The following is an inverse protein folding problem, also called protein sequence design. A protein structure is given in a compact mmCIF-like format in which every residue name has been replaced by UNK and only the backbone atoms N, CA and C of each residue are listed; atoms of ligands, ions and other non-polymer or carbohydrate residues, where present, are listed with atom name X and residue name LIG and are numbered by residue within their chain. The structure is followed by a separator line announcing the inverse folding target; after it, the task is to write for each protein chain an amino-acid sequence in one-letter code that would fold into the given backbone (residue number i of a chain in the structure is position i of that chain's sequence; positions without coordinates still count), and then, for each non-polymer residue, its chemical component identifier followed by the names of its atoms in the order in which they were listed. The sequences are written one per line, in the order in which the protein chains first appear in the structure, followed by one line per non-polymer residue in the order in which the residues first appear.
data_IF_172316040481
#
_entry.id   IF_172316040481
#
_cell.length_a   1.000
_cell.length_b   1.000
_cell.length_c   1.000
_cell.angle_alpha   90.00
_cell.angle_beta   90.00
_cell.angle_gamma   90.00
#
_symmetry.space_group_name_H-M   'P 1'
#
loop_
_entity.id
_entity.type
_entity.pdbx_description
1 polymer ?
#
# COMPACT_ATOMS: atom_id res chain seq x y z
N UNK A 1 28.56 3.38 -7.99
CA UNK A 1 27.23 3.02 -9.12
C UNK A 1 26.74 4.28 -9.44
N UNK A 2 26.83 4.60 -10.69
CA UNK A 2 26.09 5.49 -11.42
C UNK A 2 24.70 5.57 -11.26
N UNK A 3 24.28 6.49 -11.29
CA UNK A 3 22.82 6.49 -11.33
C UNK A 3 22.11 6.09 -12.37
N UNK A 4 22.72 5.65 -12.95
CA UNK A 4 22.44 4.72 -14.27
C UNK A 4 21.59 3.30 -14.01
N UNK A 5 22.30 3.19 -12.69
CA UNK A 5 22.54 1.38 -13.04
C UNK A 5 20.71 1.36 -12.34
N UNK A 6 20.33 2.25 -11.34
CA UNK A 6 19.09 2.34 -10.50
C UNK A 6 18.07 2.10 -11.44
N UNK A 7 18.06 2.77 -12.66
CA UNK A 7 16.95 2.29 -14.19
C UNK A 7 17.27 1.21 -15.13
N UNK A 8 18.09 0.51 -14.68
CA UNK A 8 18.43 -0.64 -15.71
C UNK A 8 17.38 -1.63 -14.59
N UNK A 9 16.18 -1.79 -15.71
CA UNK A 9 15.50 -3.38 -15.07
C UNK A 9 14.13 -3.15 -15.90
N UNK A 10 13.32 -3.60 -16.19
CA UNK A 10 12.38 -3.92 -16.49
C UNK A 10 11.14 -4.29 -15.88
N UNK A 11 10.30 -3.39 -15.62
CA UNK A 11 8.95 -3.72 -14.87
C UNK A 11 8.39 -5.24 -15.02
N UNK A 12 7.90 -6.01 -14.37
CA UNK A 12 6.99 -7.15 -14.07
C UNK A 12 5.82 -6.44 -15.13
N UNK A 13 5.14 -7.71 -16.13
CA UNK A 13 3.54 -7.27 -16.55
C UNK A 13 2.50 -6.54 -15.57
N UNK A 14 1.95 -5.98 -15.89
CA UNK A 14 0.58 -5.72 -15.26
C UNK A 14 -0.68 -6.15 -16.17
N UNK A 15 -1.53 -6.99 -16.07
CA UNK A 15 -2.20 -7.12 -17.27
C UNK A 15 -3.81 -5.81 -16.73
N UNK A 16 -4.14 -6.07 -17.88
CA UNK A 16 -5.41 -5.00 -18.19
C UNK A 16 -6.48 -6.11 -17.50
N UNK A 17 -6.64 -5.69 -15.36
CA UNK A 17 -7.68 -6.37 -14.92
C UNK A 17 -8.84 -5.20 -15.01
N UNK A 18 -10.20 -6.27 -15.77
CA UNK A 18 -11.42 -5.26 -15.29
C UNK A 18 -11.51 -4.88 -14.11
N UNK A 19 -12.29 -3.73 -13.63
CA UNK A 19 -12.33 -2.82 -12.19
C UNK A 19 -13.79 -3.71 -12.02
N UNK A 20 -14.12 -4.75 -11.17
CA UNK A 20 -15.49 -5.43 -10.64
C UNK A 20 -15.89 -3.91 -9.49
N UNK A 21 -17.31 -4.34 -9.76
CA UNK A 21 -17.66 -3.25 -8.66
C UNK A 21 -17.86 -4.10 -7.53
N UNK A 22 -16.95 -4.01 -6.21
CA UNK A 22 -16.44 -5.13 -5.21
C UNK A 22 -17.52 -4.26 -4.59
N UNK A 23 -17.67 -4.87 -2.93
CA UNK A 23 -18.12 -4.82 -1.43
C UNK A 23 -17.29 -3.45 -1.34
N UNK A 24 -18.17 -2.31 -1.63
CA UNK A 24 -17.44 -0.95 -0.78
C UNK A 24 -18.39 0.19 -0.84
N UNK A 25 -17.63 1.40 -0.68
CA UNK A 25 -18.89 2.69 -0.64
C UNK A 25 -18.05 3.41 -1.98
N UNK A 26 -18.91 3.62 -3.06
CA UNK A 26 -18.56 4.08 -4.36
C UNK A 26 -17.32 4.94 -4.71
N UNK A 27 -17.28 5.75 -3.19
CA UNK A 27 -16.06 6.64 -3.00
C UNK A 27 -14.94 6.03 -3.36
N UNK A 28 -14.81 4.89 -2.45
CA UNK A 28 -13.31 4.19 -2.51
C UNK A 28 -12.84 3.55 -3.53
N UNK A 29 -13.87 2.71 -4.29
CA UNK A 29 -13.70 2.44 -5.84
C UNK A 29 -13.68 3.32 -6.89
N UNK A 30 -13.86 4.49 -6.29
CA UNK A 30 -13.60 5.40 -7.52
C UNK A 30 -11.86 5.94 -7.44
N UNK A 31 -11.59 6.25 -6.32
CA UNK A 31 -10.74 6.75 -5.53
C UNK A 31 -9.36 5.84 -6.04
N UNK A 32 -9.71 4.54 -5.54
CA UNK A 32 -8.71 3.56 -5.89
C UNK A 32 -8.56 3.03 -7.36
N UNK A 33 -9.63 3.03 -8.48
CA UNK A 33 -9.36 3.82 -9.65
C UNK A 33 -9.04 4.55 -10.24
N UNK A 34 -8.56 5.76 -9.57
CA UNK A 34 -8.02 7.03 -10.33
C UNK A 34 -6.48 6.73 -9.99
N UNK A 35 -6.22 6.27 -8.59
CA UNK A 35 -5.09 5.80 -8.07
C UNK A 35 -4.27 4.83 -8.89
N UNK A 36 -4.98 3.75 -9.30
CA UNK A 36 -4.57 2.54 -10.37
C UNK A 36 -4.04 3.58 -11.65
N UNK A 37 -5.52 4.19 -12.20
CA UNK A 37 -4.62 4.38 -13.71
C UNK A 37 -3.48 5.58 -13.48
N UNK A 38 -3.33 6.40 -12.61
CA UNK A 38 -2.38 7.27 -12.19
C UNK A 38 -0.53 6.21 -12.28
N UNK A 39 -0.61 5.20 -11.54
CA UNK A 39 0.37 4.50 -10.90
C UNK A 39 0.61 3.49 -12.75
N UNK A 40 -0.71 3.04 -13.31
CA UNK A 40 -0.45 2.10 -14.36
C UNK A 40 -0.01 3.14 -15.36
N UNK A 41 0.04 4.09 -15.78
CA UNK A 41 -0.32 4.99 -16.95
C UNK A 41 1.15 5.72 -16.56
N UNK A 42 2.09 5.85 -15.76
CA UNK A 42 3.90 6.18 -15.39
C UNK A 42 4.48 4.86 -15.30
N UNK A 43 3.71 3.44 -14.49
CA UNK A 43 4.24 2.47 -15.33
C UNK A 43 4.44 1.94 -16.35
N UNK A 44 3.61 2.32 -17.39
CA UNK A 44 4.12 1.89 -19.07
C UNK A 44 4.89 2.99 -18.87
N UNK A 45 4.69 4.37 -19.29
CA UNK A 45 5.47 5.05 -19.57
C UNK A 45 7.58 5.08 -18.66
N UNK A 46 7.55 4.47 -18.04
CA UNK A 46 8.60 4.42 -17.93
C UNK A 46 10.07 3.71 -18.58
N UNK A 47 9.49 2.62 -19.34
CA UNK A 47 10.43 1.94 -20.63
C UNK A 47 10.54 3.09 -21.54
N UNK A 48 9.96 3.88 -21.93
CA UNK A 48 9.60 5.09 -22.61
C UNK A 48 10.68 5.81 -22.56
N UNK A 49 10.44 7.05 -21.38
CA UNK A 49 11.41 7.67 -20.77
C UNK A 49 13.09 7.95 -21.55
N UNK A 50 13.36 8.89 -21.72
CA UNK A 50 14.81 9.31 -22.24
C UNK A 50 15.48 9.95 -21.50
N UNK A 51 15.35 10.16 -20.25
CA UNK A 51 16.28 10.68 -19.74
C UNK A 51 15.87 10.53 -17.98
N UNK A 52 16.80 9.83 -17.31
CA UNK A 52 16.83 9.26 -15.26
C UNK A 52 15.79 10.77 -14.84
N UNK A 53 15.46 11.64 -15.09
CA UNK A 53 14.66 12.38 -14.41
C UNK A 53 12.98 12.44 -14.91
N UNK A 54 12.90 12.01 -15.98
CA UNK A 54 11.36 11.63 -16.80
C UNK A 54 11.26 10.34 -16.08
N UNK A 55 12.40 9.24 -16.00
CA UNK A 55 11.65 7.87 -15.00
C UNK A 55 11.69 8.01 -13.94
N UNK A 56 12.66 9.04 -13.10
CA UNK A 56 12.63 9.34 -11.73
C UNK A 56 11.23 9.69 -11.27
N UNK A 57 10.71 10.50 -12.00
CA UNK A 57 9.39 11.31 -12.23
C UNK A 57 7.80 10.11 -12.19
N UNK A 58 7.95 8.89 -13.53
CA UNK A 58 7.34 8.34 -13.47
C UNK A 58 7.33 6.95 -12.15
N UNK A 59 8.64 6.76 -11.00
CA UNK A 59 8.75 6.17 -10.03
C UNK A 59 8.13 6.86 -9.18
N UNK A 60 8.12 8.19 -9.09
CA UNK A 60 7.55 8.72 -7.75
C UNK A 60 5.80 8.73 -8.00
N UNK A 61 5.73 9.08 -9.34
CA UNK A 61 4.07 8.74 -9.59
C UNK A 61 3.65 7.54 -8.96
N UNK A 62 4.09 6.16 -9.62
CA UNK A 62 3.98 4.78 -9.29
C UNK A 62 4.37 4.94 -7.68
N UNK A 63 4.69 5.42 -6.61
CA UNK A 63 5.27 5.15 -5.37
C UNK A 63 4.10 5.96 -4.63
N UNK A 64 3.64 7.31 -4.93
CA UNK A 64 2.43 7.66 -4.59
C UNK A 64 0.98 7.64 -4.94
N UNK A 65 0.93 7.10 -6.24
CA UNK A 65 -0.41 6.32 -6.41
C UNK A 65 -0.76 4.96 -5.70
N UNK A 66 0.28 4.00 -5.85
CA UNK A 66 0.34 2.92 -5.11
C UNK A 66 0.06 2.66 -3.51
N UNK A 67 1.30 3.70 -2.75
CA UNK A 67 0.99 3.97 -1.36
C UNK A 67 -0.56 4.78 -1.52
N UNK A 68 -1.16 5.55 -2.10
CA UNK A 68 -2.05 5.71 -1.53
C UNK A 68 -3.44 4.70 -2.32
N UNK A 69 -3.21 3.95 -3.08
CA UNK A 69 -4.26 2.77 -2.99
C UNK A 69 -4.22 1.77 -2.11
N UNK A 70 -2.83 0.96 -1.41
CA UNK A 70 -2.59 0.43 -0.64
C UNK A 70 -3.33 0.99 0.86
N UNK A 71 -3.26 2.24 1.21
CA UNK A 71 -3.87 2.97 2.12
C UNK A 71 -5.35 2.39 2.31
N UNK A 72 -5.80 2.72 0.81
CA UNK A 72 -7.67 2.50 0.80
C UNK A 72 -7.88 0.88 1.19
N UNK A 73 -6.66 0.33 0.42
CA UNK A 73 -7.15 -1.67 0.80
C UNK A 73 -7.32 -1.05 2.29
N UNK A 74 -6.16 -0.95 3.02
CA UNK A 74 -5.74 -1.17 4.72
C UNK A 74 -7.39 -0.71 5.56
N UNK A 75 -7.56 0.58 5.21
CA UNK A 75 -8.68 1.11 5.71
C UNK A 75 -9.91 0.12 5.72
N UNK A 76 -10.33 -0.11 4.16
CA UNK A 76 -11.63 -1.15 3.71
C UNK A 76 -11.60 -2.49 4.35
N UNK A 77 -10.44 -3.26 4.67
CA UNK A 77 -10.36 -4.02 5.51
C UNK A 77 -10.35 -3.91 7.06
N UNK A 78 -9.25 -3.02 7.59
CA UNK A 78 -10.03 -2.22 9.09
C UNK A 78 -11.52 -2.32 9.21
N UNK A 79 -12.25 -1.52 8.03
CA UNK A 79 -13.53 -1.52 8.19
C UNK A 79 -14.85 -2.83 8.63
N UNK A 80 -14.33 -3.74 8.17
CA UNK A 80 -15.02 -5.31 7.80
C UNK A 80 -14.59 -4.97 8.96
N UNK A 81 -13.40 -5.85 9.60
CA UNK A 81 -13.01 -6.39 10.59
C UNK A 81 -13.73 -5.67 11.82
N UNK A 82 -13.89 -4.20 11.79
CA UNK A 82 -14.10 -3.35 12.90
C UNK A 82 -15.87 -3.93 12.71
N UNK A 83 -16.62 -3.86 11.81
CA UNK A 83 -17.73 -4.17 12.13
C UNK A 83 -17.93 -5.89 12.17
N UNK A 84 -17.24 -6.53 12.30
CA UNK A 84 -17.63 -8.00 12.62
C UNK A 84 -16.45 -8.20 14.12
N UNK A 85 -15.76 -7.36 14.37
CA UNK A 85 -14.85 -7.45 15.68
C UNK A 85 -15.95 -6.59 17.15
N UNK A 86 -16.69 -5.49 16.78
CA UNK A 86 -17.06 -4.35 17.12
C UNK A 86 -16.23 -3.97 18.39
N UNK A 87 -15.03 -3.45 18.17
CA UNK A 87 -13.88 -2.78 19.35
C UNK A 87 -14.27 -1.06 19.19
N UNK A 88 -14.63 -1.04 20.22
CA UNK A 88 -14.84 0.75 20.41
C UNK A 88 -13.85 1.36 20.73
N UNK A 89 -12.71 1.13 21.28
CA UNK A 89 -11.65 1.91 21.70
C UNK A 89 -10.36 1.78 20.85
N UNK A 90 -10.09 3.16 20.69
CA UNK A 90 -9.11 3.26 19.42
C UNK A 90 -7.93 2.85 19.47
N UNK A 91 -7.48 2.32 20.65
CA UNK A 91 -6.42 1.97 20.88
C UNK A 91 -6.22 0.20 20.83
N UNK A 92 -7.31 -0.60 21.61
CA UNK A 92 -7.61 -2.10 21.32
C UNK A 92 -7.95 -1.99 19.30
N UNK A 93 -7.98 -1.40 18.91
CA UNK A 93 -8.50 -1.46 17.32
C UNK A 93 -7.01 -1.51 16.50
N UNK A 94 -6.34 -0.28 17.08
CA UNK A 94 -5.01 -0.29 16.55
C UNK A 94 -4.43 -1.46 16.76
N UNK A 95 -4.26 -2.36 18.37
CA UNK A 95 -3.53 -3.14 18.43
C UNK A 95 -3.93 -4.40 17.94
N UNK A 96 -5.41 -4.39 18.14
CA UNK A 96 -6.19 -6.06 17.12
C UNK A 96 -6.16 -5.69 15.50
N UNK A 97 -6.33 -4.53 14.45
CA UNK A 97 -6.44 -4.59 13.67
C UNK A 97 -5.89 -3.13 12.97
N UNK A 98 -4.50 -2.51 13.52
CA UNK A 98 -3.78 -1.62 12.68
C UNK A 98 -3.18 -1.89 11.58
N UNK A 99 -3.31 -0.56 10.30
CA UNK A 99 -3.12 -1.02 9.28
C UNK A 99 -1.49 -1.97 8.71
N UNK A 100 -0.85 -1.55 9.79
CA UNK A 100 0.55 -2.13 10.13
C UNK A 100 0.24 -3.28 9.96
N UNK A 101 -0.14 -4.28 10.71
CA UNK A 101 -0.58 -5.30 11.25
C UNK A 101 -1.63 -5.86 10.41
N UNK A 102 -2.22 -5.27 9.65
CA UNK A 102 -3.29 -6.08 8.79
C UNK A 102 -2.30 -6.26 7.58
N UNK A 103 -1.57 -5.59 7.20
CA UNK A 103 -0.29 -5.48 6.35
C UNK A 103 0.33 -6.87 6.18
N UNK A 104 1.10 -7.16 7.40
CA UNK A 104 1.77 -8.33 8.01
C UNK A 104 1.14 -9.31 7.93
N UNK A 105 -0.11 -9.46 7.98
CA UNK A 105 -0.54 -10.57 8.51
C UNK A 105 -1.27 -11.57 6.65
N UNK A 106 -1.80 -10.34 5.99
CA UNK A 106 -2.88 -10.48 5.10
C UNK A 106 -1.89 -10.31 3.84
N UNK A 107 -0.54 -9.31 3.54
CA UNK A 107 -0.22 -8.90 2.58
C UNK A 107 1.73 -8.70 3.05
N UNK A 108 2.21 -9.82 3.39
CA UNK A 108 3.88 -9.85 4.10
C UNK A 108 4.58 -8.94 2.53
N UNK A 109 4.64 -9.89 1.50
CA UNK A 109 5.65 -8.99 0.38
C UNK A 109 4.92 -7.60 0.40
N UNK A 110 4.15 -6.96 0.17
CA UNK A 110 3.97 -5.97 -0.10
C UNK A 110 3.80 -4.93 1.16
N UNK A 111 3.65 -5.39 2.37
CA UNK A 111 4.75 -4.51 3.34
C UNK A 111 6.02 -4.35 2.99
N UNK A 112 7.06 -5.36 2.78
CA UNK A 112 8.28 -4.95 2.61
C UNK A 112 8.48 -4.30 1.62
N UNK A 113 7.74 -4.35 0.41
CA UNK A 113 7.87 -3.40 -0.79
C UNK A 113 7.45 -2.24 -1.21
N UNK A 114 6.52 -1.83 0.07
CA UNK A 114 6.30 -0.79 0.47
C UNK A 114 7.18 0.27 0.85
N UNK A 115 8.06 -0.40 1.69
CA UNK A 115 9.44 0.72 2.44
C UNK A 115 9.86 1.37 0.89
N UNK A 116 10.44 0.36 -0.14
CA UNK A 116 11.04 1.07 -0.99
C UNK A 116 10.33 2.73 -1.69
N UNK A 117 9.06 2.43 -1.90
CA UNK A 117 8.35 3.57 -2.11
C UNK A 117 8.03 4.63 -0.85
N UNK A 118 8.22 4.45 0.24
CA UNK A 118 8.35 5.31 1.25
C UNK A 118 9.82 5.54 1.30
N UNK A 119 10.47 5.07 0.91
CA UNK A 119 12.06 5.80 1.14
C UNK A 119 12.37 6.86 -0.50
N UNK A 120 11.62 6.52 -1.26
CA UNK A 120 11.67 7.38 -2.41
C UNK A 120 10.98 8.43 -2.00
N UNK A 121 9.69 8.45 -1.87
CA UNK A 121 8.98 9.63 -1.56
C UNK A 121 9.36 10.44 -0.35
N UNK A 122 9.78 10.03 0.83
CA UNK A 122 10.77 10.71 1.52
C UNK A 122 12.33 11.08 0.82
N UNK A 123 12.73 10.41 0.10
CA UNK A 123 14.03 11.26 -0.43
C UNK A 123 13.52 12.25 -1.03
N UNK A 124 12.41 12.04 -1.91
CA UNK A 124 12.10 13.42 -2.90
C UNK A 124 11.17 14.21 -2.48
N UNK A 125 10.71 14.00 -0.67
CA UNK A 125 9.95 15.50 -0.17
C UNK A 125 10.92 16.03 0.54
N UNK A 126 12.47 15.62 0.51
CA UNK A 126 13.22 16.46 1.18
C UNK A 126 14.26 16.95 0.57
N UNK A 127 14.17 18.70 0.09
CA UNK A 127 14.85 19.63 -0.92
C UNK A 127 16.33 19.47 -0.23
N UNK A 128 16.81 18.95 0.59
CA UNK A 128 18.15 18.78 0.71
C UNK A 128 18.93 17.73 -0.22
N UNK A 129 18.25 16.39 -0.06
CA UNK A 129 18.63 15.24 -0.79
C UNK A 129 18.95 15.61 -2.30
N UNK A 130 19.88 14.88 -2.72
CA UNK A 130 20.38 14.74 -4.55
C UNK A 130 20.72 13.34 -4.97
N UNK A 131 20.67 13.10 -6.20
CA UNK A 131 20.70 11.85 -6.50
C UNK A 131 19.61 10.76 -6.34
N UNK A 132 20.07 9.76 -6.45
CA UNK A 132 18.89 8.56 -6.35
C UNK A 132 19.93 7.41 -6.62
N UNK A 133 21.01 7.38 -6.22
CA UNK A 133 21.87 5.80 -6.28
C UNK A 133 21.42 4.90 -4.93
N UNK A 134 21.03 5.40 -3.38
CA UNK A 134 20.96 4.52 -2.81
C UNK A 134 19.23 4.36 -2.41
N UNK A 135 18.50 4.74 -3.61
CA UNK A 135 17.01 4.13 -3.63
C UNK A 135 16.60 3.10 -4.64
N UNK A 136 16.03 1.79 -4.03
CA UNK A 136 15.42 0.78 -4.87
C UNK A 136 14.11 1.23 -6.05
N UNK A 137 14.80 1.83 -6.85
CA UNK A 137 14.01 1.86 -7.95
C UNK A 137 12.53 0.70 -8.30
N UNK A 138 13.21 -0.22 -8.30
CA UNK A 138 12.48 -1.21 -8.88
C UNK A 138 11.90 -2.15 -8.47
N UNK A 139 12.12 -2.14 -7.01
CA UNK A 139 11.35 -1.99 -5.44
C UNK A 139 9.96 -1.62 -5.60
N UNK A 140 9.90 -0.42 -6.03
CA UNK A 140 8.62 0.50 -6.34
C UNK A 140 7.97 -0.18 -7.11
N UNK A 141 8.36 -0.24 -8.32
CA UNK A 141 7.43 -1.07 -9.10
C UNK A 141 7.39 -2.43 -8.79
N UNK A 142 7.75 -3.47 -8.03
CA UNK A 142 7.77 -4.70 -7.49
C UNK A 142 6.21 -4.18 -7.01
N UNK A 143 6.65 -2.72 -5.91
CA UNK A 143 5.25 -2.89 -4.82
C UNK A 143 3.83 -3.00 -5.98
N UNK A 144 4.23 -2.51 -7.06
CA UNK A 144 3.00 -1.28 -7.80
C UNK A 144 2.45 -2.86 -8.69
N UNK A 145 3.29 -3.59 -9.04
CA UNK A 145 2.75 -5.00 -9.66
C UNK A 145 2.04 -5.97 -8.44
N UNK A 146 2.31 -5.82 -7.32
CA UNK A 146 2.07 -7.00 -6.03
C UNK A 146 0.83 -6.14 -5.66
N UNK A 147 0.14 -5.10 -5.61
CA UNK A 147 -0.43 -4.37 -5.48
C UNK A 147 -1.92 -4.64 -6.59
N UNK A 148 -1.48 -4.06 -7.76
CA UNK A 148 -2.57 -3.93 -9.11
C UNK A 148 -2.52 -5.15 -9.93
N UNK A 149 -1.69 -6.27 -9.48
CA UNK A 149 -1.85 -7.67 -10.08
C UNK A 149 -2.06 -8.15 -9.27
N UNK A 150 -1.64 -8.80 -8.12
CA UNK A 150 -1.45 -10.09 -7.42
C UNK A 150 -3.06 -9.58 -6.60
N UNK A 151 -2.59 -8.44 -5.76
CA UNK A 151 -3.78 -7.97 -4.51
C UNK A 151 -4.78 -7.46 -5.15
N UNK A 152 -5.36 -7.18 -6.50
CA UNK A 152 -6.33 -6.31 -7.17
C UNK A 152 -7.60 -6.82 -6.57
N UNK A 153 -7.79 -8.10 -6.66
CA UNK A 153 -8.86 -8.09 -5.44
C UNK A 153 -9.12 -8.08 -4.23
N UNK A 154 -8.05 -8.30 -3.35
CA UNK A 154 -8.67 -7.77 -2.41
C UNK A 154 -9.19 -5.95 -2.62
N UNK A 155 -8.33 -4.92 -3.95
CA UNK A 155 -8.28 -3.68 -3.79
C UNK A 155 -9.81 -3.29 -4.12
N UNK A 156 -10.34 -4.12 -5.05
CA UNK A 156 -11.97 -3.91 -5.34
C UNK A 156 -12.69 -5.17 -5.84
N UNK A 157 -12.41 -5.76 -4.89
CA UNK A 157 -13.14 -6.96 -4.95
C UNK A 157 -13.72 -7.60 -3.28
N UNK A 158 -13.52 -8.63 -3.14
CA UNK A 158 -13.50 -9.28 -1.72
C UNK A 158 -12.58 -9.06 -1.03
N UNK A 159 -12.45 -9.04 0.69
CA UNK A 159 -11.47 -8.84 1.30
C UNK A 159 -11.26 -10.39 1.46
N UNK A 160 -10.06 -11.29 1.60
CA UNK A 160 -9.54 -12.06 2.05
C UNK A 160 -10.01 -12.68 3.08
N UNK A 161 -10.84 -13.69 3.66
CA UNK A 161 -10.35 -14.06 4.94
C UNK A 161 -10.29 -14.16 5.74
N UNK A 162 -10.23 -13.42 6.54
CA UNK A 162 -9.37 -13.00 8.04
C UNK A 162 -9.49 -14.04 9.35
N UNK A 163 -10.28 -14.93 8.84
CA UNK A 163 -10.93 -15.97 9.86
C UNK A 163 -9.34 -16.29 11.15
N UNK A 164 -9.93 -16.24 11.95
CA UNK A 164 -8.69 -16.54 13.26
C UNK A 164 -7.07 -15.81 13.36
N UNK A 165 -7.41 -14.80 11.94
CA UNK A 165 -6.20 -14.02 12.16
C UNK A 165 -5.83 -13.06 12.95
N UNK A 166 -7.01 -12.53 13.20
CA UNK A 166 -6.85 -10.91 14.10
C UNK A 166 -7.54 -11.29 15.56
N UNK A 167 -6.66 -11.76 16.85
CA UNK A 167 -7.17 -11.99 18.03
C UNK A 167 -7.27 -10.54 18.94
N UNK A 168 -8.69 -10.16 19.47
CA UNK A 168 -8.71 -9.22 19.87
C UNK A 168 -7.65 -8.75 21.36
N UNK A 169 -6.90 -7.64 20.57
CA UNK A 169 -5.95 -6.83 22.13
C UNK A 169 -6.45 -5.98 22.40
N UNK A 170 -6.41 -6.27 23.48
CA UNK A 170 -7.05 -4.71 24.67
C UNK A 170 -5.76 -4.58 25.18
N UNK A 171 -6.02 -2.82 24.95
CA UNK A 171 -4.45 -1.77 25.37
C UNK A 171 -4.20 -1.61 26.77
N UNK A 172 -3.14 -1.10 27.36
CA UNK A 172 -2.94 -0.54 28.54
C UNK A 172 -4.09 0.16 29.09
N UNK A 173 -4.74 0.76 28.78
CA UNK A 173 -5.46 1.68 29.60
C UNK A 173 -6.71 1.17 29.46
N UNK A 174 -7.45 -0.04 28.55
CA UNK A 174 -8.32 -0.56 28.87
C UNK A 174 -8.37 -1.53 30.47
N UNK A 175 -7.31 -2.76 29.85
CA UNK A 175 -6.84 -3.21 30.48
C UNK A 175 -6.72 -2.93 32.55
N UNK A 176 -6.45 -1.65 32.29
CA UNK A 176 -5.86 -0.69 33.86
C UNK A 176 -7.39 -0.68 34.41
N UNK A 177 -8.61 -0.03 33.49
CA UNK A 177 -10.20 0.14 34.09
C UNK A 177 -10.62 -1.23 34.35
N UNK A 178 -10.32 -2.57 33.52
CA UNK A 178 -11.35 -3.56 33.56
C UNK A 178 -10.67 -4.05 35.09
N UNK A 179 -9.66 -4.16 35.29
CA UNK A 179 -8.37 -4.09 36.99
C UNK A 179 -9.06 -3.71 37.68
N UNK A 180 -9.45 -2.35 37.90
CA UNK A 180 -10.50 -1.09 39.12
C UNK A 180 -11.91 -1.41 39.34
N UNK A 181 -12.49 -2.67 38.21
CA UNK A 181 -14.18 -3.00 38.27
C UNK A 181 -14.48 -4.13 38.86
N UNK A 182 -12.84 -4.77 39.65
CA UNK A 182 -13.12 -6.12 39.92
C UNK A 182 -12.32 -5.67 41.31
#
# INVERSE_FOLDING_TARGET
MSDSDNFAFTPSLIDSVAIRLGEGSSINVAIGTMQRMAALRSYVAFNDCKDWMEKLSCAYVVALATRSADQLLMHHIQDDLNGRMKISCVGCRRASIGHALIRERLFPALKVAREHSNDLIHHLDDPTNKGVAELNIEGVFLYCHLLFQENIEALFGTIPDPANRFPRVICKNCSAKLKKSK
#
